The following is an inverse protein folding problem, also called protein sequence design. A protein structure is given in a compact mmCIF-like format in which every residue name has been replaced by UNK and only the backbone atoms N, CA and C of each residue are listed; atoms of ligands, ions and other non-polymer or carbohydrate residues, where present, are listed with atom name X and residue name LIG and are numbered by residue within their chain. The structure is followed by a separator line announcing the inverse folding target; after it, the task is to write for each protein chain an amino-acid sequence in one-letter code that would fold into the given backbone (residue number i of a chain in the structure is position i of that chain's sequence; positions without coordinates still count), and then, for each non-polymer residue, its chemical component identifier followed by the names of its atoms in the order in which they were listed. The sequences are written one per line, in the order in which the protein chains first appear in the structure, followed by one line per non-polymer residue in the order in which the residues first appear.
data_IF_422561453041
#
_entry.id   IF_422561453041
#
_cell.length_a   1.000
_cell.length_b   1.000
_cell.length_c   1.000
_cell.angle_alpha   90.00
_cell.angle_beta   90.00
_cell.angle_gamma   90.00
#
_symmetry.space_group_name_H-M   'P 1'
#
loop_
_entity.id
_entity.type
_entity.pdbx_description
1 polymer ?
#
# COMPACT_ATOMS: atom_id res chain seq x y z
N UNK A 1 9.19 4.88 -19.24
CA UNK A 1 9.76 3.49 -18.57
C UNK A 1 8.67 3.01 -18.18
N UNK A 2 8.00 1.69 -18.02
CA UNK A 2 6.87 0.78 -17.71
C UNK A 2 7.75 0.01 -16.55
N UNK A 3 6.89 0.59 -15.20
CA UNK A 3 7.53 0.05 -13.95
C UNK A 3 6.91 -0.98 -13.47
N UNK A 4 7.61 -2.29 -12.69
CA UNK A 4 6.69 -3.22 -12.48
C UNK A 4 6.12 -3.07 -11.22
N UNK A 5 4.92 -3.38 -10.71
CA UNK A 5 4.37 -3.06 -9.15
C UNK A 5 4.79 -4.20 -8.36
N UNK A 6 5.16 -3.27 -7.53
CA UNK A 6 5.65 -3.66 -6.00
C UNK A 6 5.48 -3.84 -4.86
N UNK A 7 5.28 -4.57 -3.62
CA UNK A 7 4.64 -4.24 -2.82
C UNK A 7 5.85 -3.19 -1.34
N UNK A 8 5.20 -2.00 -1.29
CA UNK A 8 6.00 -1.12 -0.40
C UNK A 8 5.07 -1.39 1.11
N UNK A 9 6.25 -2.34 1.66
CA UNK A 9 6.17 -2.40 3.15
C UNK A 9 6.18 -1.43 3.77
N UNK A 10 5.29 -0.51 4.77
CA UNK A 10 5.69 0.27 5.56
C UNK A 10 5.46 -0.06 7.27
N UNK A 11 6.71 -0.55 7.78
CA UNK A 11 6.35 -0.92 8.73
C UNK A 11 7.95 -0.44 9.96
N UNK A 12 7.94 -0.22 11.13
CA UNK A 12 8.56 0.37 11.65
C UNK A 12 9.21 -1.01 12.81
N UNK A 13 9.40 -1.89 12.56
CA UNK A 13 9.83 -3.68 13.65
C UNK A 13 10.55 -4.59 12.55
N UNK A 14 10.51 -4.23 11.24
CA UNK A 14 11.03 -5.39 10.91
C UNK A 14 10.65 -6.68 10.40
N UNK A 15 9.67 -7.02 11.60
CA UNK A 15 8.98 -8.38 12.14
C UNK A 15 8.17 -9.13 10.62
N UNK A 16 7.41 -7.85 9.93
CA UNK A 16 6.74 -8.17 8.50
C UNK A 16 7.32 -8.64 7.53
N UNK A 17 8.26 -7.70 6.86
CA UNK A 17 9.55 -7.88 6.16
C UNK A 17 9.86 -9.17 6.20
N UNK A 18 10.78 -9.62 6.91
CA UNK A 18 11.01 -10.54 7.76
C UNK A 18 10.29 -12.04 7.53
N UNK A 19 8.96 -11.84 7.64
CA UNK A 19 7.95 -13.07 7.61
C UNK A 19 7.58 -13.19 6.31
N UNK A 20 7.41 -11.85 5.49
CA UNK A 20 6.58 -11.81 4.29
C UNK A 20 7.82 -12.65 3.38
N UNK A 21 9.40 -11.88 3.61
CA UNK A 21 10.76 -12.78 3.10
C UNK A 21 10.19 -14.42 3.08
N UNK A 22 10.41 -14.84 4.32
CA UNK A 22 10.44 -16.11 4.36
C UNK A 22 9.25 -17.12 3.93
N UNK A 23 7.84 -16.56 3.80
CA UNK A 23 6.73 -16.86 2.90
C UNK A 23 7.14 -17.02 1.77
N UNK A 24 7.65 -15.91 0.74
CA UNK A 24 7.88 -15.10 -0.54
C UNK A 24 9.16 -14.90 -1.09
N UNK A 25 10.38 -15.34 -0.58
CA UNK A 25 11.24 -14.87 -1.26
C UNK A 25 11.71 -13.95 -2.59
N UNK A 26 10.49 -14.74 -3.60
CA UNK A 26 10.98 -13.49 -5.23
C UNK A 26 9.84 -12.86 -5.03
N UNK A 27 9.07 -12.19 -4.12
CA UNK A 27 7.99 -10.98 -4.02
C UNK A 27 8.92 -9.81 -3.90
N UNK A 28 8.99 -8.88 -4.65
CA UNK A 28 9.49 -7.73 -4.97
C UNK A 28 8.93 -6.91 -3.81
N UNK A 29 9.61 -6.51 -2.85
CA UNK A 29 9.43 -6.05 -1.45
C UNK A 29 10.09 -4.52 -1.49
N UNK A 30 9.82 -3.31 -1.06
CA UNK A 30 10.34 -2.34 -0.91
C UNK A 30 9.74 -2.03 0.96
N UNK A 31 10.57 -2.11 1.20
CA UNK A 31 11.13 -1.45 3.26
C UNK A 31 11.06 -0.14 3.21
N UNK A 32 10.07 0.31 3.46
CA UNK A 32 10.35 2.09 4.01
C UNK A 32 9.80 1.90 5.75
N UNK A 33 10.24 2.99 6.74
CA UNK A 33 9.87 3.55 7.75
C UNK A 33 9.21 4.98 7.52
N UNK A 34 9.12 5.65 6.39
CA UNK A 34 9.04 6.54 6.39
C UNK A 34 8.16 7.32 5.51
N UNK A 35 6.50 7.64 5.54
CA UNK A 35 5.56 7.67 4.85
C UNK A 35 5.93 9.16 3.53
N UNK A 36 6.75 9.51 3.54
CA UNK A 36 7.01 10.58 2.67
C UNK A 36 7.85 10.00 1.66
N UNK A 37 8.29 8.52 1.18
CA UNK A 37 8.43 7.89 0.31
C UNK A 37 7.58 7.14 -0.51
N UNK A 38 6.29 7.62 0.19
CA UNK A 38 5.64 6.76 -0.57
C UNK A 38 5.12 7.66 -2.27
N UNK A 39 4.58 8.52 -2.15
CA UNK A 39 4.42 9.34 -3.11
C UNK A 39 5.23 9.01 -4.10
N UNK A 40 7.22 9.29 -4.22
CA UNK A 40 7.98 9.25 -5.24
C UNK A 40 7.73 7.65 -5.43
N UNK A 41 7.56 6.78 -5.14
CA UNK A 41 7.27 5.06 -5.28
C UNK A 41 6.25 5.42 -5.95
N UNK A 42 5.20 5.49 -5.61
CA UNK A 42 3.65 5.46 -6.63
C UNK A 42 3.60 6.36 -7.70
N UNK A 43 4.54 7.70 -7.88
CA UNK A 43 4.51 7.81 -9.21
C UNK A 43 4.99 7.39 -10.08
N UNK A 44 6.11 6.50 -9.41
CA UNK A 44 6.91 5.57 -10.74
C UNK A 44 5.87 4.34 -11.11
N UNK A 45 5.45 3.70 -9.85
CA UNK A 45 4.65 2.67 -10.06
C UNK A 45 3.29 2.74 -9.55
N UNK A 46 2.12 3.27 -10.15
CA UNK A 46 0.96 3.63 -9.49
C UNK A 46 -0.01 2.43 -9.17
N UNK A 47 0.47 0.76 -9.59
CA UNK A 47 -0.72 -0.15 -9.20
C UNK A 47 0.23 -1.32 -8.34
N UNK A 48 1.15 -0.20 -7.58
CA UNK A 48 1.97 -0.87 -6.52
C UNK A 48 1.07 -0.96 -5.32
N UNK A 49 1.50 -1.89 -4.46
CA UNK A 49 0.79 -2.26 -2.89
C UNK A 49 1.45 -1.70 -1.70
N UNK A 50 0.61 -0.93 -1.41
CA UNK A 50 0.81 -0.62 -0.08
C UNK A 50 0.60 -1.06 0.90
N UNK A 51 1.28 -2.13 1.77
CA UNK A 51 1.28 -2.39 3.04
C UNK A 51 2.01 -2.39 4.17
N UNK A 52 0.53 -1.48 4.89
CA UNK A 52 0.75 -0.95 6.02
C UNK A 52 0.90 -1.69 7.10
N UNK A 53 1.94 -1.90 8.00
CA UNK A 53 2.23 -2.43 9.77
C UNK A 53 1.26 -1.77 10.33
N UNK A 54 0.67 -2.36 11.44
CA UNK A 54 0.57 -1.50 12.54
C UNK A 54 1.75 -1.34 13.63
N UNK A 55 2.29 0.02 14.01
CA UNK A 55 2.90 0.04 14.72
C UNK A 55 3.24 -1.12 16.34
N UNK A 56 3.82 -1.76 16.63
CA UNK A 56 3.66 -2.68 17.66
C UNK A 56 3.40 -1.61 19.17
N UNK A 57 2.23 -1.58 19.81
CA UNK A 57 2.33 -0.45 21.02
C UNK A 57 1.73 0.92 20.57
N UNK A 58 1.44 0.90 18.91
CA UNK A 58 0.83 2.06 18.39
C UNK A 58 -0.62 2.42 19.05
N UNK A 59 -0.67 3.70 19.74
CA UNK A 59 -2.33 4.36 19.90
C UNK A 59 -3.06 4.97 18.73
N UNK A 60 -3.96 4.58 19.07
CA UNK A 60 -5.02 4.58 17.55
C UNK A 60 -5.06 6.13 16.64
N UNK A 61 -4.72 6.72 17.88
CA UNK A 61 -5.12 7.88 16.53
C UNK A 61 -3.52 8.06 15.90
N UNK A 62 -2.17 7.47 16.23
CA UNK A 62 -1.11 7.42 15.33
C UNK A 62 -1.64 6.39 13.75
N UNK A 63 -2.56 5.81 14.10
CA UNK A 63 -2.95 4.42 13.41
C UNK A 63 -4.17 5.02 12.32
N UNK A 64 -4.85 5.70 13.08
CA UNK A 64 -5.89 6.87 12.15
C UNK A 64 -4.92 7.17 10.88
N UNK A 65 -3.93 8.28 11.94
CA UNK A 65 -3.10 9.35 11.04
C UNK A 65 -2.68 8.52 9.54
N UNK A 66 -2.44 7.14 9.81
CA UNK A 66 -1.54 6.63 8.82
C UNK A 66 -2.28 6.08 7.49
N UNK A 67 -3.89 5.23 8.41
CA UNK A 67 -4.48 4.67 7.27
C UNK A 67 -4.90 6.07 6.39
N UNK A 68 -5.50 7.41 7.31
CA UNK A 68 -5.83 8.50 6.73
C UNK A 68 -4.56 9.53 5.36
N UNK A 69 -3.34 9.12 5.66
CA UNK A 69 -2.06 9.79 4.53
C UNK A 69 -2.16 8.18 3.51
N UNK A 70 -2.91 6.85 3.91
CA UNK A 70 -2.84 5.73 2.82
C UNK A 70 -3.87 5.72 1.91
N UNK A 71 -5.13 6.12 2.43
CA UNK A 71 -6.14 6.80 1.83
C UNK A 71 -6.32 8.22 1.18
N UNK A 72 -5.95 9.23 1.54
CA UNK A 72 -5.04 9.93 0.24
C UNK A 72 -4.92 9.50 -0.99
N UNK A 73 -3.53 8.76 -0.65
CA UNK A 73 -2.81 8.09 -1.89
C UNK A 73 -3.28 7.49 -2.43
N UNK A 74 -4.32 6.67 -2.31
CA UNK A 74 -5.33 5.77 -2.88
C UNK A 74 -6.50 6.71 -3.17
N UNK A 75 -6.70 7.45 -2.98
CA UNK A 75 -7.16 8.30 -4.03
C UNK A 75 -6.70 9.13 -5.19
N UNK A 76 -4.94 9.46 -5.00
CA UNK A 76 -4.48 9.99 -6.39
C UNK A 76 -4.14 8.96 -7.40
N UNK A 77 -3.79 7.76 -6.71
CA UNK A 77 -3.28 5.96 -7.47
C UNK A 77 -4.39 5.07 -7.17
N UNK A 78 -5.64 5.12 -7.71
CA UNK A 78 -6.83 4.27 -7.70
C UNK A 78 -6.22 2.67 -7.99
N UNK A 79 -5.23 2.70 -9.01
CA UNK A 79 -4.74 1.30 -8.82
C UNK A 79 -4.34 0.58 -7.93
N UNK A 80 -3.47 1.47 -6.77
CA UNK A 80 -3.27 1.24 -5.58
C UNK A 80 -3.67 -0.13 -5.10
N UNK A 81 -3.41 -1.05 -4.40
CA UNK A 81 -3.81 -1.46 -3.81
C UNK A 81 -3.42 -1.53 -1.61
N UNK A 82 -4.17 -0.84 -1.34
CA UNK A 82 -3.92 -1.35 0.23
C UNK A 82 -4.15 -2.59 0.93
N UNK A 83 -3.33 -2.90 2.08
CA UNK A 83 -3.24 -4.18 2.53
C UNK A 83 -2.80 -3.41 4.32
N UNK A 84 -3.45 -3.94 5.19
CA UNK A 84 -3.31 -3.80 6.67
C UNK A 84 -2.62 -5.11 6.84
N UNK A 85 -1.25 -4.69 7.97
CA UNK A 85 -0.83 -5.98 8.66
C UNK A 85 -0.98 -5.51 10.17
N UNK A 86 -1.64 -6.17 11.07
CA UNK A 86 -1.98 -6.66 12.58
C UNK A 86 -1.37 -7.39 13.35
N UNK A 87 -0.99 -6.65 14.66
CA UNK A 87 -0.73 -8.11 15.44
C UNK A 87 -2.22 -8.32 15.72
N UNK A 88 -1.77 -9.56 16.50
CA UNK A 88 -3.29 -10.65 16.85
C UNK A 88 -4.33 -9.39 18.50
N UNK A 89 -3.05 -8.29 18.86
CA UNK A 89 -3.79 -7.50 19.89
C UNK A 89 -3.98 -6.40 19.33
N UNK A 90 -3.74 -5.89 18.40
CA UNK A 90 -4.59 -4.88 17.65
C UNK A 90 -6.03 -5.15 16.37
N UNK A 91 -6.12 -6.33 16.75
CA UNK A 91 -7.19 -7.11 16.00
C UNK A 91 -8.53 -6.04 15.71
N UNK A 92 -8.25 -5.31 16.99
CA UNK A 92 -10.12 -4.21 16.88
C UNK A 92 -9.61 -3.24 15.76
N UNK A 93 -8.52 -3.07 15.45
CA UNK A 93 -8.15 -1.97 14.08
C UNK A 93 -9.04 -2.44 12.83
N UNK A 94 -9.27 -3.73 13.15
CA UNK A 94 -9.54 -4.39 11.31
C UNK A 94 -10.55 -3.71 10.84
N UNK A 95 -11.80 -3.63 11.51
CA UNK A 95 -12.72 -2.48 11.13
C UNK A 95 -12.13 -1.12 10.57
N UNK A 96 -11.83 -0.12 11.66
CA UNK A 96 -10.76 0.77 11.23
C UNK A 96 -9.95 0.91 9.59
N UNK A 97 -9.64 -0.01 9.74
CA UNK A 97 -9.14 -0.44 8.30
C UNK A 97 -9.55 -0.84 7.01
N UNK A 98 -10.68 -1.35 6.91
CA UNK A 98 -11.48 -1.97 5.71
C UNK A 98 -12.44 -0.44 5.57
N UNK A 99 -12.27 0.21 6.82
CA UNK A 99 -13.43 1.32 6.16
C UNK A 99 -12.15 2.77 5.49
N UNK A 100 -11.01 2.77 6.21
CA UNK A 100 -9.57 3.47 5.38
C UNK A 100 -9.70 2.73 3.69
N UNK A 101 -10.37 2.15 3.57
CA UNK A 101 -10.01 1.34 1.99
C UNK A 101 -9.06 0.79 1.90
N UNK A 102 -8.92 -0.25 2.96
CA UNK A 102 -7.78 -1.51 2.81
C UNK A 102 -8.48 -2.40 1.78
N UNK A 103 -7.87 -3.22 1.19
CA UNK A 103 -8.36 -4.18 0.41
C UNK A 103 -8.31 -6.03 1.24
N UNK A 104 -7.32 -5.62 1.71
CA UNK A 104 -6.94 -6.67 2.59
C UNK A 104 -6.26 -6.10 4.24
N UNK A 105 -6.73 -6.84 5.38
CA UNK A 105 -6.20 -6.77 6.79
C UNK A 105 -5.68 -8.08 7.04
N UNK A 106 -4.91 -8.41 7.27
CA UNK A 106 -4.37 -9.43 7.95
C UNK A 106 -4.12 -9.30 9.35
N UNK A 107 -4.40 -10.24 10.26
CA UNK A 107 -3.80 -10.75 11.65
C UNK A 107 -3.28 -11.53 11.61
N UNK A 108 -1.82 -11.25 12.58
CA UNK A 108 -0.78 -12.08 12.75
C UNK A 108 0.29 -12.48 11.48
N UNK A 109 1.12 -12.91 11.86
CA UNK A 109 2.45 -13.48 10.84
C UNK A 109 1.98 -14.95 10.32
N UNK A 110 0.98 -15.61 10.94
CA UNK A 110 0.56 -16.76 10.19
C UNK A 110 0.06 -16.81 9.21
N UNK A 111 0.62 -18.32 8.35
CA UNK A 111 -0.37 -18.33 7.08
C UNK A 111 -0.79 -17.12 6.05
N UNK A 112 0.51 -16.87 5.74
CA UNK A 112 0.64 -16.03 4.62
C UNK A 112 0.19 -16.33 3.43
N UNK A 113 0.11 -17.13 3.02
CA UNK A 113 -0.31 -17.84 1.61
C UNK A 113 -1.72 -16.66 0.87
N UNK A 114 -2.03 -16.72 1.05
CA UNK A 114 -3.98 -15.59 1.11
C UNK A 114 -3.10 -14.62 0.80
N UNK A 115 -2.89 -13.64 1.95
CA UNK A 115 -1.39 -12.33 1.53
C UNK A 115 -1.07 -12.58 -0.11
N UNK A 116 -0.10 -13.25 -0.10
CA UNK A 116 0.90 -13.58 -1.28
C UNK A 116 -0.03 -13.95 -2.62
N UNK A 117 -1.23 -14.35 -2.53
CA UNK A 117 -1.55 -14.86 -3.58
C UNK A 117 -2.14 -13.38 -3.87
N UNK A 118 -2.91 -12.95 -3.23
CA UNK A 118 -3.48 -11.48 -3.05
C UNK A 118 -2.31 -10.37 -3.92
N UNK A 119 -1.22 -10.23 -3.33
CA UNK A 119 -0.07 -9.63 -3.84
C UNK A 119 0.44 -10.09 -5.24
N UNK A 120 0.32 -11.63 -5.64
CA UNK A 120 0.82 -11.98 -7.01
C UNK A 120 -0.49 -11.69 -7.78
N UNK A 121 -1.70 -11.69 -7.79
CA UNK A 121 -2.63 -11.91 -8.41
C UNK A 121 -2.63 -9.85 -9.01
N UNK A 122 -2.76 -9.05 -8.18
CA UNK A 122 -2.71 -8.04 -7.80
C UNK A 122 -1.83 -7.18 -9.06
N UNK A 123 0.35 -7.99 -8.99
CA UNK A 123 0.94 -7.44 -9.58
C UNK A 123 0.66 -8.09 -11.12
N UNK A 124 -0.41 -9.29 -11.25
CA UNK A 124 -0.85 -9.93 -12.58
C UNK A 124 -1.95 -8.94 -13.45
N UNK A 125 -2.54 -8.39 -12.50
CA UNK A 125 -3.91 -7.33 -13.46
C UNK A 125 -2.90 -6.11 -14.19
N UNK A 126 -2.15 -5.87 -12.96
CA UNK A 126 -1.31 -4.66 -13.96
C UNK A 126 0.43 -4.62 -14.22
N UNK A 127 0.55 -5.19 -15.19
CA UNK A 127 2.17 -5.76 -15.64
C UNK A 127 2.90 -4.78 -15.78
N UNK A 128 1.87 -3.56 -16.99
CA UNK A 128 2.93 -2.34 -17.14
C UNK A 128 1.95 -0.90 -17.40
N UNK A 129 1.74 -0.58 -15.92
CA UNK A 129 1.24 1.19 -15.73
C UNK A 129 2.01 1.88 -16.00
N UNK A 130 2.04 2.85 -16.81
CA UNK A 130 3.17 3.93 -17.55
C UNK A 130 3.49 4.45 -16.02
N UNK A 131 4.61 5.08 -15.67
CA UNK A 131 4.93 6.57 -14.58
C UNK A 131 4.01 7.45 -14.48
N UNK A 132 3.34 8.00 -13.40
CA UNK A 132 2.72 9.76 -13.29
C UNK A 132 3.75 10.64 -14.55
N UNK A 133 3.63 11.09 -15.69
CA UNK A 133 4.48 12.10 -16.22
C UNK A 133 4.69 13.58 -15.18
N UNK A 134 5.41 14.21 -15.35
CA UNK A 134 5.54 15.78 -14.81
C UNK A 134 4.42 16.32 -15.07
N UNK A 135 3.68 16.36 -16.25
CA UNK A 135 2.45 17.12 -16.88
C UNK A 135 1.45 16.36 -16.36
N UNK A 136 1.33 15.26 -16.18
CA UNK A 136 -0.20 14.41 -15.75
C UNK A 136 -0.13 15.29 -14.12
N UNK A 137 1.14 14.90 -13.07
CA UNK A 137 0.85 15.48 -12.08
C UNK A 137 0.25 17.14 -11.61
N UNK A 138 0.66 17.82 -12.44
CA UNK A 138 0.76 19.17 -12.42
C UNK A 138 -1.24 19.36 -13.23
N UNK A 139 -1.71 18.45 -13.90
CA UNK A 139 -3.12 18.05 -14.21
C UNK A 139 -4.08 18.24 -13.63
N UNK A 140 -3.79 16.79 -12.27
CA UNK A 140 -4.10 16.39 -11.12
C UNK A 140 -4.19 17.40 -10.52
N UNK A 141 -3.58 17.98 -10.19
CA UNK A 141 -3.44 19.53 -9.01
C UNK A 141 -4.49 20.27 -9.51
N UNK A 142 -4.62 21.14 -10.11
CA UNK A 142 -5.46 22.14 -10.92
C UNK A 142 -6.86 21.27 -10.80
N UNK A 143 -7.57 21.96 -10.41
CA UNK A 143 -8.98 22.50 -9.92
C UNK A 143 -9.91 22.02 -10.68
N UNK A 144 -9.77 21.46 -12.11
CA UNK A 144 -10.65 21.50 -13.15
C UNK A 144 -10.22 20.38 -13.65
N UNK A 145 -9.49 19.08 -13.16
CA UNK A 145 -8.82 17.71 -13.21
C UNK A 145 -9.98 16.57 -13.98
N UNK A 146 -11.28 16.95 -13.51
CA UNK A 146 -12.35 16.50 -14.10
C UNK A 146 -12.85 16.64 -15.23
N UNK A 147 -12.16 16.89 -16.31
CA UNK A 147 -13.08 16.80 -17.49
C UNK A 147 -13.45 15.78 -17.91
N UNK A 148 -14.80 15.55 -18.16
CA UNK A 148 -15.20 13.99 -18.91
C UNK A 148 -14.68 14.42 -20.21
N UNK A 149 -13.91 12.67 -20.80
CA UNK A 149 -13.66 12.33 -22.11
C UNK A 149 -14.81 12.86 -23.21
N UNK A 150 -14.48 13.71 -23.97
CA UNK A 150 -15.24 14.15 -25.20
C UNK A 150 -15.21 12.99 -26.37
#
# INVERSE_FOLDING_TARGET
MTSRSTCVLYETDGRWAVALRAAAEDLPILETRSPERWLAHFRESPASILAVAAPSGCDAIRFARLLEASALLGRRFPEMCLIVLLSEEDRSLATAAYEAGAAWVQIGRWRLDPLIRLVRRHQAMFPDLPAETPIESIWRTLPWGDLPES
#
